data_IF_799170571795
#
_entry.id   IF_799170571795
#
_cell.length_a   1.000
_cell.length_b   1.000
_cell.length_c   1.000
_cell.angle_alpha   90.00
_cell.angle_beta   90.00
_cell.angle_gamma   90.00
#
_symmetry.space_group_name_H-M   'P 1'
#
loop_
_entity.id
_entity.type
_entity.pdbx_description
1 polymer ?
#
# COMPACT_ATOMS: atom_id res chain seq x y z
N UNK A 1 19.78 16.04 -15.01
CA UNK A 1 19.23 17.13 -14.35
C UNK A 1 18.26 16.07 -13.83
N UNK A 2 18.07 16.39 -12.25
CA UNK A 2 16.33 15.75 -11.96
C UNK A 2 16.35 16.74 -10.76
N UNK A 3 14.61 16.47 -10.27
CA UNK A 3 13.89 17.29 -9.26
C UNK A 3 14.38 17.13 -8.00
N UNK A 4 14.44 17.97 -7.19
CA UNK A 4 14.42 17.74 -5.73
C UNK A 4 13.31 18.03 -5.03
N UNK A 5 12.61 17.65 -3.96
CA UNK A 5 12.16 18.21 -3.01
C UNK A 5 12.98 18.45 -1.26
N UNK A 6 12.71 19.77 -1.21
CA UNK A 6 13.35 20.30 -0.02
C UNK A 6 12.14 21.53 0.74
N UNK A 7 12.24 20.59 2.29
CA UNK A 7 12.08 21.94 3.46
C UNK A 7 12.47 22.91 3.44
N UNK A 8 11.45 23.78 3.51
CA UNK A 8 11.90 25.69 4.16
C UNK A 8 11.13 26.09 5.43
N UNK A 9 12.38 26.10 6.49
CA UNK A 9 12.09 26.31 7.48
C UNK A 9 12.47 27.87 8.14
N UNK A 10 11.42 28.91 8.18
CA UNK A 10 11.91 30.14 8.51
C UNK A 10 12.56 30.29 9.56
N UNK A 11 14.06 31.14 9.54
CA UNK A 11 14.58 31.43 10.84
C UNK A 11 14.11 32.58 11.51
N UNK A 12 14.10 32.54 12.84
CA UNK A 12 13.76 33.55 13.51
C UNK A 12 15.25 34.43 14.01
N UNK A 13 15.46 34.80 13.37
CA UNK A 13 16.85 35.66 14.06
C UNK A 13 15.71 37.07 14.66
N UNK A 14 15.98 37.46 15.65
CA UNK A 14 15.44 38.97 16.39
C UNK A 14 16.42 39.92 16.03
N UNK A 15 16.82 39.95 14.72
CA UNK A 15 17.54 41.49 13.90
C UNK A 15 16.92 41.53 12.14
N UNK A 16 15.91 41.74 12.47
CA UNK A 16 15.45 42.34 11.42
C UNK A 16 15.53 41.57 9.35
N UNK A 17 15.89 40.69 9.50
CA UNK A 17 16.65 39.79 8.42
C UNK A 17 15.23 38.60 8.42
N UNK A 18 14.35 38.11 7.65
CA UNK A 18 13.96 36.80 7.69
C UNK A 18 15.12 35.87 6.68
N UNK A 19 15.78 35.20 7.21
CA UNK A 19 16.50 33.72 7.06
C UNK A 19 15.75 32.53 6.58
N UNK A 20 16.02 31.54 5.70
CA UNK A 20 15.36 30.63 5.28
C UNK A 20 17.13 29.31 5.76
N UNK A 21 16.16 28.34 6.10
CA UNK A 21 17.11 26.89 5.95
C UNK A 21 17.05 26.10 5.44
N UNK A 22 17.29 25.76 4.83
CA UNK A 22 16.71 24.23 3.91
C UNK A 22 17.26 22.90 3.93
N UNK A 23 16.46 21.87 3.70
CA UNK A 23 16.70 20.39 3.98
C UNK A 23 16.33 19.80 2.97
N UNK A 24 17.20 18.99 2.40
CA UNK A 24 16.84 17.94 1.27
C UNK A 24 16.05 16.79 1.79
N UNK A 25 14.87 16.89 1.66
CA UNK A 25 13.38 15.78 1.92
C UNK A 25 14.04 14.15 0.96
N UNK A 26 14.47 14.87 -0.51
CA UNK A 26 14.64 13.87 -1.38
C UNK A 26 16.10 12.89 -1.42
N UNK A 27 16.90 13.55 -0.51
CA UNK A 27 18.49 12.89 -0.08
C UNK A 27 18.36 11.21 -0.17
N UNK A 28 17.68 10.79 0.79
CA UNK A 28 17.85 9.82 1.04
C UNK A 28 16.97 8.56 0.20
N UNK A 29 16.13 9.35 -0.85
CA UNK A 29 15.63 8.72 -2.20
C UNK A 29 15.69 9.28 -3.24
N UNK A 30 17.47 9.64 -3.28
CA UNK A 30 17.20 10.40 -4.41
C UNK A 30 17.19 9.67 -5.98
N UNK A 31 17.67 8.17 -6.00
CA UNK A 31 16.84 7.49 -7.28
C UNK A 31 15.32 7.68 -7.67
N UNK A 32 14.64 8.13 -7.21
CA UNK A 32 13.36 8.67 -7.09
C UNK A 32 12.89 9.89 -8.11
N UNK A 33 14.22 10.83 -8.22
CA UNK A 33 14.10 11.92 -8.73
C UNK A 33 14.98 12.07 -9.54
N UNK A 34 15.94 10.97 -10.07
CA UNK A 34 16.96 11.23 -10.57
C UNK A 34 16.46 11.18 -12.40
N UNK A 35 17.03 11.83 -12.69
CA UNK A 35 16.77 12.08 -14.36
C UNK A 35 15.07 12.19 -14.72
N UNK A 36 14.40 12.51 -13.51
CA UNK A 36 12.63 12.65 -13.47
C UNK A 36 12.58 14.30 -13.12
N UNK A 37 11.69 14.97 -13.65
CA UNK A 37 10.84 16.16 -12.81
C UNK A 37 9.40 16.15 -12.05
N UNK A 38 9.37 17.41 -11.46
CA UNK A 38 8.23 17.26 -10.53
C UNK A 38 7.63 18.22 -11.36
N UNK A 39 6.06 17.75 -12.12
CA UNK A 39 5.19 18.60 -12.73
C UNK A 39 4.20 19.00 -12.10
N UNK A 40 4.14 18.49 -11.18
CA UNK A 40 2.72 18.66 -9.86
C UNK A 40 2.74 18.55 -8.90
N UNK A 41 2.50 18.97 -7.90
CA UNK A 41 2.43 18.38 -6.45
C UNK A 41 1.23 19.09 -5.50
N UNK A 42 0.52 18.30 -4.60
CA UNK A 42 -0.19 18.65 -3.58
C UNK A 42 -0.30 18.30 -2.19
N UNK A 43 -0.33 18.89 -1.29
CA UNK A 43 0.04 18.28 0.44
C UNK A 43 -2.08 18.05 0.66
N UNK A 44 -1.49 16.91 1.33
CA UNK A 44 -3.25 16.06 2.05
C UNK A 44 -2.68 16.04 3.61
N UNK A 45 -3.42 17.33 4.45
CA UNK A 45 -2.54 17.54 5.65
C UNK A 45 -3.14 15.92 6.79
N UNK A 46 -4.72 15.67 6.13
CA UNK A 46 -5.52 14.95 7.42
C UNK A 46 -5.11 13.51 6.49
N UNK A 47 -5.52 12.22 6.94
CA UNK A 47 -5.29 12.27 8.35
C UNK A 47 -3.90 11.79 8.66
N UNK A 48 -2.92 12.12 7.64
CA UNK A 48 -1.50 11.52 7.85
C UNK A 48 -0.75 12.48 7.58
N UNK A 49 -0.70 13.65 7.08
CA UNK A 49 0.26 14.60 6.51
C UNK A 49 1.28 14.26 5.01
N UNK A 50 0.49 13.63 3.97
CA UNK A 50 0.98 13.18 2.87
C UNK A 50 1.19 14.20 1.48
N UNK A 51 2.44 14.43 1.47
CA UNK A 51 2.87 15.43 -0.14
C UNK A 51 2.71 14.50 -1.18
N UNK A 52 2.16 14.66 -1.88
CA UNK A 52 1.44 13.74 -3.34
C UNK A 52 2.60 14.76 -4.63
N UNK A 53 3.41 14.24 -5.18
CA UNK A 53 4.07 14.74 -6.25
C UNK A 53 3.97 14.59 -7.84
N UNK A 54 3.73 14.24 -8.66
CA UNK A 54 3.80 14.02 -9.85
C UNK A 54 5.02 14.03 -10.71
N UNK A 55 5.52 12.96 -11.36
CA UNK A 55 6.95 13.08 -12.08
C UNK A 55 6.24 12.99 -13.50
N UNK A 56 7.46 13.53 -14.51
CA UNK A 56 7.10 13.71 -16.02
C UNK A 56 7.02 12.34 -16.67
N UNK A 57 7.30 11.28 -16.26
CA UNK A 57 7.26 9.89 -16.61
C UNK A 57 6.31 9.30 -16.84
N UNK A 58 5.25 10.24 -14.98
CA UNK A 58 3.81 9.44 -15.50
C UNK A 58 3.56 8.99 -13.80
N UNK A 59 4.50 8.57 -13.41
CA UNK A 59 4.80 7.99 -11.86
C UNK A 59 4.48 9.05 -10.50
N UNK A 60 3.60 8.80 -9.82
CA UNK A 60 3.05 9.02 -8.64
C UNK A 60 4.06 9.35 -7.07
N UNK A 61 4.58 9.89 -6.91
CA UNK A 61 5.42 10.07 -5.37
C UNK A 61 4.42 10.66 -4.35
N UNK A 62 4.44 9.63 -3.10
CA UNK A 62 4.07 10.32 -2.01
C UNK A 62 5.22 10.17 -0.84
N UNK A 63 5.00 11.50 -0.08
CA UNK A 63 6.17 11.56 0.79
C UNK A 63 4.88 11.82 2.25
N UNK A 64 5.26 10.65 3.26
CA UNK A 64 5.07 11.16 4.59
C UNK A 64 5.56 11.70 5.62
N UNK A 65 5.80 12.86 5.61
CA UNK A 65 6.50 13.72 6.40
C UNK A 65 5.93 14.65 7.69
N UNK A 66 6.29 14.12 8.65
CA UNK A 66 6.06 14.45 10.47
C UNK A 66 7.59 14.67 10.79
N UNK A 67 7.95 15.32 10.97
CA UNK A 67 9.36 16.12 11.18
C UNK A 67 9.34 15.86 13.00
N UNK A 68 8.04 16.20 13.52
CA UNK A 68 8.10 16.31 15.21
C UNK A 68 8.29 14.81 15.62
N UNK A 69 8.11 13.45 14.60
CA UNK A 69 8.40 12.35 15.50
C UNK A 69 9.56 11.71 14.33
N UNK A 70 10.13 12.39 13.63
CA UNK A 70 12.10 11.88 12.97
C UNK A 70 11.30 11.46 11.18
N UNK A 71 9.99 11.41 10.95
CA UNK A 71 9.25 10.39 9.66
C UNK A 71 9.55 11.20 8.43
N UNK A 72 10.25 10.65 7.39
CA UNK A 72 10.65 10.96 6.10
C UNK A 72 10.50 10.02 5.43
N UNK A 73 9.41 9.46 4.82
CA UNK A 73 9.01 7.98 4.11
C UNK A 73 8.19 8.27 2.65
N UNK A 74 9.49 8.09 1.19
CA UNK A 74 8.98 8.02 0.07
C UNK A 74 8.44 6.75 -0.43
N UNK A 75 7.13 7.03 -1.00
CA UNK A 75 6.85 5.50 -1.45
C UNK A 75 6.50 6.24 -2.95
N UNK A 76 6.90 5.17 -3.86
CA UNK A 76 6.28 5.44 -5.31
C UNK A 76 5.25 4.71 -5.73
N UNK A 77 4.48 5.70 -6.48
CA UNK A 77 2.78 4.87 -7.13
C UNK A 77 2.75 4.82 -8.79
N UNK A 78 2.76 3.72 -8.78
CA UNK A 78 2.41 3.26 -10.58
C UNK A 78 1.20 3.19 -10.94
N UNK A 79 0.62 3.26 -12.21
CA UNK A 79 -0.70 2.87 -12.76
C UNK A 79 -0.53 2.28 -13.82
N UNK A 80 -1.78 1.51 -14.68
CA UNK A 80 -1.93 1.14 -15.82
C UNK A 80 -2.36 2.41 -16.96
N UNK A 81 -1.62 3.29 -16.87
CA UNK A 81 -1.10 4.42 -17.44
C UNK A 81 -0.27 5.65 -16.64
N UNK A 82 -0.78 7.04 -17.08
CA UNK A 82 0.23 7.70 -16.64
C UNK A 82 -0.36 8.85 -15.38
N UNK A 83 -0.02 9.26 -14.26
CA UNK A 83 -0.40 10.38 -13.79
C UNK A 83 0.24 11.67 -14.24
N UNK A 84 -1.56 13.29 -14.20
CA UNK A 84 -0.60 14.06 -15.17
C UNK A 84 -1.07 15.22 -14.06
N UNK A 85 -2.22 15.35 -13.02
CA UNK A 85 -2.31 16.33 -11.64
C UNK A 85 -2.62 15.48 -10.83
N UNK A 86 -2.16 16.54 -9.41
CA UNK A 86 -2.77 16.20 -8.42
C UNK A 86 -3.32 16.68 -7.85
N UNK A 87 -4.71 17.10 -6.85
CA UNK A 87 -5.33 17.83 -6.01
C UNK A 87 -5.30 17.35 -5.16
N UNK A 88 -5.17 18.02 -3.93
CA UNK A 88 -5.83 17.21 -2.79
C UNK A 88 -7.17 18.41 -1.94
N UNK A 89 -8.62 18.30 -1.75
CA UNK A 89 -9.34 18.81 -1.59
C UNK A 89 -9.98 18.56 0.18
N UNK A 90 -10.27 19.18 0.64
CA UNK A 90 -10.81 19.12 2.10
C UNK A 90 -12.26 18.42 2.10
N UNK A 91 -12.57 17.18 2.41
CA UNK A 91 -13.79 16.06 2.07
C UNK A 91 -14.35 15.71 3.31
N UNK A 92 -15.17 16.07 4.43
CA UNK A 92 -15.60 15.68 5.87
C UNK A 92 -14.59 15.57 6.59
N UNK A 93 -13.74 14.62 7.15
CA UNK A 93 -13.04 14.56 8.24
C UNK A 93 -11.54 13.99 7.48
N UNK A 94 -11.17 14.01 5.93
CA UNK A 94 -10.59 13.49 5.45
C UNK A 94 -9.38 15.00 4.00
N UNK A 95 -8.50 14.73 4.08
CA UNK A 95 -8.10 15.75 2.56
C UNK A 95 -7.93 14.33 1.65
N UNK A 96 -9.35 14.67 0.54
CA UNK A 96 -9.25 13.21 -0.62
C UNK A 96 -8.44 14.19 -1.07
N UNK A 97 -7.40 13.14 -2.06
CA UNK A 97 -6.70 13.26 -3.08
C UNK A 97 -6.92 12.92 -4.47
N UNK A 98 -7.52 13.80 -5.25
CA UNK A 98 -7.90 13.60 -6.49
C UNK A 98 -6.42 13.55 -7.62
N UNK A 99 -6.20 12.95 -8.53
CA UNK A 99 -5.01 12.25 -9.86
C UNK A 99 -5.98 12.81 -10.77
N UNK A 100 -5.24 13.56 -12.28
CA UNK A 100 -5.69 13.30 -13.71
C UNK A 100 -5.15 11.83 -14.27
N UNK A 101 -5.23 10.80 -14.30
CA UNK A 101 -4.87 9.48 -15.20
C UNK A 101 -5.21 9.79 -16.71
N UNK A 102 -3.76 9.47 -17.78
CA UNK A 102 -4.02 9.57 -19.17
C UNK A 102 -3.96 8.13 -19.21
N UNK A 103 -4.55 7.62 -19.95
CA UNK A 103 -4.78 5.95 -20.43
C UNK A 103 -4.82 5.76 -21.69
N UNK A 104 -4.78 4.31 -22.48
CA UNK A 104 -5.35 3.86 -23.15
C UNK A 104 -6.38 2.89 -23.10
N UNK A 105 -7.18 3.32 -23.95
CA UNK A 105 -9.15 2.33 -23.78
C UNK A 105 -9.21 1.93 -25.30
N UNK A 106 -8.96 0.55 -25.41
CA UNK A 106 -9.66 0.29 -27.28
C UNK A 106 -8.32 1.40 -27.38
N UNK A 107 -6.80 1.61 -27.50
CA UNK A 107 -6.52 2.47 -28.33
C UNK A 107 -6.83 4.10 -28.20
N UNK A 108 -7.85 4.28 -27.51
CA UNK A 108 -8.05 5.31 -27.55
C UNK A 108 -7.72 6.18 -26.44
N UNK A 109 -6.36 7.70 -26.74
CA UNK A 109 -6.29 7.92 -25.33
C UNK A 109 -7.36 8.99 -24.99
N UNK A 110 -7.73 9.04 -23.19
CA UNK A 110 -8.55 8.75 -22.42
C UNK A 110 -7.84 9.68 -21.48
N UNK A 111 -9.06 10.59 -20.51
CA UNK A 111 -8.00 11.66 -19.25
C UNK A 111 -9.08 11.21 -18.17
N UNK A 112 -9.17 10.49 -17.34
CA UNK A 112 -9.75 10.17 -15.77
C UNK A 112 -9.24 11.24 -15.11
N UNK A 113 -10.23 11.67 -14.43
CA UNK A 113 -10.27 12.29 -12.94
C UNK A 113 -10.46 11.19 -12.00
N UNK A 114 -9.43 10.57 -10.64
CA UNK A 114 -9.84 9.36 -9.82
C UNK A 114 -9.26 9.81 -8.65
N UNK A 115 -10.13 9.62 -7.64
CA UNK A 115 -10.40 9.86 -6.60
C UNK A 115 -9.63 8.52 -5.40
N UNK A 116 -8.67 8.97 -4.60
CA UNK A 116 -8.13 7.76 -3.95
C UNK A 116 -9.07 7.81 -2.92
N UNK A 117 -9.63 6.40 -2.54
CA UNK A 117 -10.26 5.77 -1.49
C UNK A 117 -9.90 5.96 -0.29
N UNK A 118 -11.14 6.25 0.59
CA UNK A 118 -10.72 6.55 2.54
C UNK A 118 -10.07 5.29 2.17
N UNK A 119 -8.73 5.40 3.60
CA UNK A 119 -8.18 4.28 4.30
C UNK A 119 -9.43 3.87 5.12
N UNK A 120 -10.45 4.63 5.55
CA UNK A 120 -11.32 3.77 6.68
C UNK A 120 -12.34 3.31 6.48
N UNK A 121 -12.26 2.26 6.62
CA UNK A 121 -13.46 1.21 6.30
C UNK A 121 -13.56 0.67 7.36
N UNK A 122 -14.24 1.66 8.37
CA UNK A 122 -15.22 1.06 9.70
C UNK A 122 -16.17 0.45 9.78
N UNK A 123 -16.40 -0.57 10.77
CA UNK A 123 -17.84 -0.88 10.27
C UNK A 123 -18.67 0.10 11.62
N UNK A 124 -19.64 0.38 10.62
CA UNK A 124 -21.17 1.68 10.84
C UNK A 124 -21.42 0.54 12.72
N UNK A 125 -21.31 -0.66 12.45
CA UNK A 125 -22.20 -0.74 14.05
C UNK A 125 -20.69 -1.87 14.47
N UNK A 126 -20.59 -2.40 15.75
CA UNK A 126 -20.30 -3.35 16.54
C UNK A 126 -21.01 -4.33 15.85
N UNK A 127 -20.38 -5.39 15.39
CA UNK A 127 -20.42 -7.00 15.47
C UNK A 127 -20.27 -7.87 16.21
N UNK A 128 -21.59 -7.89 17.04
CA UNK A 128 -21.10 -9.02 18.46
C UNK A 128 -20.45 -10.16 17.96
N UNK A 129 -20.53 -10.72 17.41
CA UNK A 129 -19.41 -11.92 16.64
C UNK A 129 -18.49 -11.65 16.11
N UNK A 130 -18.12 -10.36 16.26
CA UNK A 130 -16.62 -9.86 15.90
C UNK A 130 -16.12 -9.62 17.65
N UNK A 131 -16.90 -9.68 18.72
CA UNK A 131 -15.85 -9.09 19.79
C UNK A 131 -14.80 -9.56 20.42
N UNK A 132 -13.78 -9.18 20.26
CA UNK A 132 -12.69 -9.82 21.03
C UNK A 132 -12.43 -10.36 21.76
N UNK A 133 -11.60 -11.36 21.84
CA UNK A 133 -11.58 -12.23 23.11
C UNK A 133 -11.10 -11.87 24.91
N UNK A 134 -11.75 -11.81 25.52
CA UNK A 134 -11.49 -11.11 27.02
C UNK A 134 -10.32 -11.21 27.33
N UNK A 135 -9.93 -9.96 26.84
CA UNK A 135 -8.36 -9.19 27.78
C UNK A 135 -7.88 -8.55 26.70
N UNK A 136 -8.21 -8.30 25.11
CA UNK A 136 -7.45 -6.99 24.25
C UNK A 136 -8.30 -6.32 24.60
N UNK A 137 -7.65 -5.10 24.31
CA UNK A 137 -8.02 -3.67 24.56
C UNK A 137 -8.81 -3.21 23.27
N UNK A 138 -9.57 -2.76 23.46
CA UNK A 138 -11.21 -1.98 22.49
C UNK A 138 -10.05 -1.24 21.09
N UNK A 139 -8.94 -1.34 21.20
CA UNK A 139 -7.78 -0.35 20.18
C UNK A 139 -8.28 -1.02 19.00
N UNK A 140 -8.35 -2.25 18.69
CA UNK A 140 -9.20 -2.38 17.56
C UNK A 140 -10.57 -2.73 17.04
N UNK A 141 -10.17 -1.07 16.67
CA UNK A 141 -11.86 -0.63 16.07
C UNK A 141 -12.13 -1.47 14.77
N UNK A 142 -13.49 -1.98 15.19
CA UNK A 142 -13.74 -3.24 14.13
C UNK A 142 -13.85 -2.16 12.52
N UNK A 143 -13.46 -3.19 11.69
CA UNK A 143 -13.23 -2.72 10.33
C UNK A 143 -14.43 -3.55 9.22
N UNK A 144 -15.24 -2.82 8.48
CA UNK A 144 -15.63 -3.48 7.84
C UNK A 144 -15.17 -4.52 7.02
N UNK A 145 -14.32 -5.37 6.31
CA UNK A 145 -13.29 -5.82 5.23
C UNK A 145 -14.01 -5.62 4.28
N UNK A 146 -15.53 -5.68 3.75
CA UNK A 146 -15.99 -5.52 3.21
C UNK A 146 -16.12 -4.32 1.74
N UNK A 147 -16.04 -2.84 2.91
CA UNK A 147 -15.96 -1.74 2.19
C UNK A 147 -14.24 -1.24 1.91
N UNK A 148 -13.30 -2.26 1.98
CA UNK A 148 -11.98 -2.21 1.75
C UNK A 148 -11.69 -1.91 -0.30
N UNK A 149 -11.41 -0.96 -0.21
CA UNK A 149 -11.19 -0.49 -1.32
C UNK A 149 -9.37 -0.52 -1.51
N UNK A 150 -9.01 -1.93 -2.23
CA UNK A 150 -7.75 -1.87 -2.99
C UNK A 150 -7.24 -2.33 -4.24
N UNK A 151 -8.10 -1.85 -5.17
CA UNK A 151 -7.72 -1.85 -6.67
C UNK A 151 -7.67 -0.56 -7.00
N UNK A 152 -6.90 -0.61 -8.22
CA UNK A 152 -6.37 0.74 -9.39
C UNK A 152 -7.52 1.26 -10.43
N UNK A 153 -7.91 2.10 -10.75
CA UNK A 153 -8.91 2.66 -11.47
C UNK A 153 -10.66 1.86 -11.20
N UNK A 154 -10.60 2.06 -10.13
CA UNK A 154 -12.17 0.96 -9.88
C UNK A 154 -13.69 1.46 -9.57
N UNK A 155 -14.27 1.11 -9.09
CA UNK A 155 -15.55 1.01 -8.83
C UNK A 155 -16.23 0.27 -8.01
N UNK A 156 -17.36 1.06 -7.28
CA UNK A 156 -18.16 0.44 -6.05
C UNK A 156 -19.31 -0.26 -6.20
N UNK A 157 -19.95 -1.03 -5.97
CA UNK A 157 -21.30 -1.19 -5.78
C UNK A 157 -21.52 -1.75 -4.66
N UNK A 158 -23.19 -0.93 -4.24
CA UNK A 158 -23.27 -1.31 -2.58
C UNK A 158 -24.44 -1.19 -2.91
N UNK A 159 -25.29 -2.63 -2.94
CA UNK A 159 -27.10 -2.93 -3.15
C UNK A 159 -27.53 -4.23 -3.09
N UNK A 160 -28.56 -4.63 -3.39
CA UNK A 160 -29.28 -5.89 -3.74
C UNK A 160 -27.97 -6.92 -4.42
N UNK A 161 -28.17 -8.11 -3.90
CA UNK A 161 -27.37 -8.57 -4.70
C UNK A 161 -27.69 -9.29 -6.04
N UNK A 162 -26.70 -9.11 -6.25
CA UNK A 162 -26.24 -9.48 -7.92
C UNK A 162 -24.89 -10.00 -8.59
N UNK A 163 -25.28 -10.50 -9.60
CA UNK A 163 -24.16 -11.47 -10.36
C UNK A 163 -23.51 -10.45 -11.16
N UNK A 164 -24.05 -8.74 -11.52
CA UNK A 164 -23.92 -8.01 -12.70
C UNK A 164 -23.76 -6.64 -12.28
N UNK A 165 -21.87 -6.15 -12.56
CA UNK A 165 -22.06 -4.49 -11.98
C UNK A 165 -21.52 -4.32 -13.70
N UNK A 166 -22.45 -3.27 -13.81
CA UNK A 166 -22.28 -2.30 -14.54
C UNK A 166 -21.46 -0.84 -14.65
N UNK A 167 -21.40 -0.14 -15.65
CA UNK A 167 -20.74 1.07 -15.56
C UNK A 167 -19.46 1.26 -15.80
N UNK A 168 -18.38 -0.09 -16.51
CA UNK A 168 -17.00 -0.56 -16.11
C UNK A 168 -16.80 0.20 -17.85
N UNK A 169 -17.24 1.06 -18.16
CA UNK A 169 -16.83 1.02 -19.99
C UNK A 169 -15.53 2.03 -20.03
N UNK A 170 -14.99 2.56 -18.62
CA UNK A 170 -13.39 2.60 -18.88
C UNK A 170 -12.14 1.58 -18.18
N UNK A 171 -13.02 0.35 -18.35
CA UNK A 171 -12.06 -0.72 -18.03
C UNK A 171 -12.28 -1.91 -19.20
N UNK A 172 -13.04 -1.34 -20.50
CA UNK A 172 -13.73 -2.24 -21.29
C UNK A 172 -12.21 -3.11 -22.13
N UNK A 173 -12.46 -4.64 -21.76
CA UNK A 173 -11.08 -5.40 -22.34
C UNK A 173 -10.38 -5.74 -21.47
N UNK A 174 -10.17 -4.94 -19.88
CA UNK A 174 -9.20 -5.14 -18.89
C UNK A 174 -10.19 -6.78 -18.16
N UNK A 175 -8.09 -7.31 -18.11
CA UNK A 175 -8.77 -8.33 -16.67
C UNK A 175 -8.98 -7.25 -15.39
N UNK A 176 -9.55 -7.72 -14.14
CA UNK A 176 -9.85 -6.92 -13.40
C UNK A 176 -10.31 -8.22 -12.14
N UNK A 177 -10.02 -7.51 -10.94
CA UNK A 177 -9.87 -8.25 -9.88
C UNK A 177 -10.70 -7.04 -8.91
N UNK A 178 -12.01 -8.21 -8.68
CA UNK A 178 -12.83 -7.60 -7.14
C UNK A 178 -12.79 -7.94 -6.04
N UNK A 179 -12.96 -7.63 -5.22
CA UNK A 179 -13.44 -7.82 -3.69
C UNK A 179 -14.56 -7.41 -3.27
N UNK A 180 -15.01 -8.98 -3.29
CA UNK A 180 -16.99 -8.82 -3.38
C UNK A 180 -17.43 -9.44 -1.92
N UNK A 181 -18.16 -8.93 -1.19
CA UNK A 181 -18.69 -9.50 0.20
C UNK A 181 -17.91 -9.86 0.60
N UNK A 182 -16.57 -8.91 0.62
CA UNK A 182 -15.35 -9.10 1.83
C UNK A 182 -14.67 -10.29 0.99
N UNK A 183 -14.97 -10.48 -0.13
CA UNK A 183 -14.32 -12.13 -0.77
C UNK A 183 -13.33 -11.44 -1.86
N UNK A 184 -12.43 -12.22 -2.10
CA UNK A 184 -11.35 -11.70 -3.61
C UNK A 184 -12.04 -13.44 -4.67
N UNK A 185 -12.68 -12.00 -5.49
CA UNK A 185 -12.90 -12.88 -6.81
C UNK A 185 -11.83 -12.30 -8.00
N UNK A 186 -11.50 -13.19 -8.95
CA UNK A 186 -10.30 -13.44 -9.65
C UNK A 186 -10.97 -13.58 -11.14
N UNK A 187 -9.99 -13.69 -12.01
CA UNK A 187 -10.23 -14.40 -13.90
C UNK A 187 -12.00 -13.23 -14.12
N UNK A 188 -11.81 -12.22 -14.10
CA UNK A 188 -12.98 -11.47 -14.35
C UNK A 188 -12.12 -10.59 -15.45
N UNK A 189 -13.22 -10.54 -16.25
CA UNK A 189 -13.20 -9.26 -18.05
C UNK A 189 -13.87 -8.35 -18.42
N UNK A 190 -13.97 -6.73 -18.35
CA UNK A 190 -15.11 -6.64 -18.59
C UNK A 190 -15.28 -6.68 -20.19
N UNK A 191 -16.93 -6.97 -20.08
CA UNK A 191 -17.10 -7.04 -21.39
C UNK A 191 -18.63 -6.37 -21.65
N UNK A 192 -18.70 -5.19 -22.87
CA UNK A 192 -19.87 -4.28 -22.69
C UNK A 192 -20.08 -3.37 -21.80
N UNK A 193 -19.22 -2.97 -20.83
CA UNK A 193 -18.99 -2.26 -19.75
C UNK A 193 -19.46 -2.93 -18.38
N UNK A 194 -19.19 -3.93 -18.87
CA UNK A 194 -20.16 -4.97 -17.45
C UNK A 194 -18.99 -5.98 -17.25
N UNK A 195 -19.07 -6.69 -15.66
CA UNK A 195 -18.81 -7.80 -15.13
C UNK A 195 -19.55 -8.67 -14.67
N UNK A 196 -19.63 -10.09 -15.33
CA UNK A 196 -20.21 -11.45 -14.41
C UNK A 196 -19.59 -12.11 -13.23
N UNK A 197 -20.57 -11.75 -12.31
CA UNK A 197 -19.84 -12.59 -11.15
C UNK A 197 -20.25 -14.02 -10.57
N UNK A 198 -19.40 -15.14 -10.56
CA UNK A 198 -19.90 -16.51 -10.28
C UNK A 198 -20.84 -16.81 -9.46
N UNK A 199 -21.60 -15.77 -8.29
CA UNK A 199 -22.67 -16.07 -7.81
C UNK A 199 -22.89 -14.58 -7.15
N UNK A 200 -23.91 -14.64 -6.48
CA UNK A 200 -24.61 -12.97 -6.14
C UNK A 200 -23.97 -12.05 -4.90
N UNK A 201 -23.58 -11.22 -5.25
CA UNK A 201 -22.86 -10.18 -4.17
C UNK A 201 -23.28 -9.02 -3.78
N UNK A 202 -23.53 -8.17 -2.42
CA UNK A 202 -23.76 -6.79 -2.09
C UNK A 202 -23.18 -5.99 -2.05
N UNK A 203 -21.52 -6.00 -1.97
CA UNK A 203 -20.43 -5.39 -1.49
C UNK A 203 -19.72 -5.51 -2.62
N UNK A 204 -19.95 -4.42 -3.18
CA UNK A 204 -18.61 -5.19 -4.78
C UNK A 204 -17.29 -3.98 -5.24
N UNK A 205 -16.15 -4.24 -5.11
CA UNK A 205 -15.36 -3.42 -5.40
C UNK A 205 -14.63 -3.68 -6.97
N UNK A 206 -14.40 -3.36 -7.76
CA UNK A 206 -13.57 -3.82 -8.93
C UNK A 206 -13.01 -2.81 -9.68
N UNK A 207 -11.71 -3.43 -9.64
CA UNK A 207 -10.95 -2.63 -10.63
C UNK A 207 -9.99 -3.45 -11.49
N UNK A 208 -9.01 -2.30 -11.51
CA UNK A 208 -7.10 -3.14 -12.22
C UNK A 208 -6.33 -3.74 -11.19
N UNK A 209 -5.95 -5.14 -11.45
CA UNK A 209 -5.05 -5.57 -9.98
C UNK A 209 -3.88 -4.39 -9.64
N UNK A 210 -3.47 -4.33 -8.24
CA UNK A 210 -2.69 -3.43 -7.85
C UNK A 210 -1.98 -4.49 -7.17
N UNK A 211 -0.20 -4.62 -7.25
CA UNK A 211 0.41 -5.10 -6.63
C UNK A 211 1.11 -3.92 -5.37
N UNK A 212 1.17 -4.21 -4.45
CA UNK A 212 2.01 -3.40 -3.56
C UNK A 212 3.07 -3.82 -2.63
N UNK A 213 4.72 -3.58 -2.44
CA UNK A 213 4.94 -4.22 -2.30
C UNK A 213 6.13 -2.99 -1.29
N UNK A 214 6.90 -4.02 -0.41
CA UNK A 214 7.50 -3.30 0.37
C UNK A 214 9.04 -3.83 0.71
N UNK A 215 10.13 -3.72 0.35
CA UNK A 215 11.57 -4.08 0.59
C UNK A 215 12.34 -3.82 1.27
N UNK A 216 12.72 -4.62 2.36
CA UNK A 216 13.62 -4.32 3.71
C UNK A 216 15.03 -3.94 3.31
N UNK A 217 15.57 -3.09 3.61
CA UNK A 217 17.08 -3.11 3.48
C UNK A 217 18.27 -3.86 3.53
N UNK A 218 18.95 -4.70 2.93
CA UNK A 218 19.94 -5.78 3.52
C UNK A 218 20.45 -5.20 4.88
N UNK A 219 20.36 -6.95 5.08
CA UNK A 219 20.66 -6.81 6.92
C UNK A 219 22.34 -6.99 7.09
N UNK A 220 22.79 -5.80 7.47
CA UNK A 220 24.00 -5.13 7.35
C UNK A 220 24.34 -5.78 8.49
N UNK A 221 25.29 -7.27 8.79
CA UNK A 221 25.79 -7.83 9.66
C UNK A 221 27.01 -7.12 10.29
N UNK A 222 27.56 -6.31 11.16
CA UNK A 222 28.51 -5.55 11.35
C UNK A 222 29.46 -6.74 12.19
N UNK A 223 30.55 -7.20 12.27
CA UNK A 223 31.54 -7.41 13.06
C UNK A 223 31.82 -6.53 13.95
N UNK A 224 30.76 -6.84 15.41
CA UNK A 224 31.11 -5.91 16.41
C UNK A 224 31.69 -7.53 17.44
N UNK A 225 33.00 -7.83 16.93
CA UNK A 225 34.06 -8.35 17.99
C UNK A 225 35.22 -7.53 18.06
N UNK A 226 35.64 -6.96 19.08
CA UNK A 226 36.36 -6.24 19.60
C UNK A 226 37.62 -7.45 19.29
N UNK A 227 38.37 -7.37 18.16
CA UNK A 227 40.07 -7.18 18.09
C UNK A 227 40.25 -8.37 17.24
N UNK A 228 38.98 -8.36 15.83
CA UNK A 228 39.97 -9.10 14.42
C UNK A 228 38.79 -9.27 12.90
N UNK A 229 39.37 -9.34 12.55
CA UNK A 229 38.14 -9.73 10.93
C UNK A 229 37.75 -10.54 10.80
N UNK A 230 37.21 -10.90 11.76
CA UNK A 230 36.12 -12.80 11.18
C UNK A 230 35.40 -12.25 9.72
N UNK A 231 36.24 -13.63 8.96
CA UNK A 231 35.09 -13.42 7.28
C UNK A 231 33.73 -13.60 7.85
N UNK A 232 33.01 -13.02 7.10
CA UNK A 232 31.68 -13.20 7.05
C UNK A 232 31.02 -14.36 6.88
N UNK A 233 30.43 -15.04 8.08
CA UNK A 233 30.00 -16.57 7.69
C UNK A 233 29.03 -16.20 6.59
N UNK A 234 28.14 -17.05 5.91
CA UNK A 234 27.26 -16.48 4.67
C UNK A 234 25.87 -16.73 6.22
N UNK A 235 25.09 -15.96 5.56
CA UNK A 235 24.10 -15.73 7.08
C UNK A 235 22.20 -15.78 5.84
N UNK A 236 21.72 -16.95 6.43
CA UNK A 236 20.49 -16.77 5.76
C UNK A 236 19.42 -16.64 6.20
N UNK A 237 18.28 -16.10 5.87
CA UNK A 237 16.48 -15.14 6.24
C UNK A 237 15.91 -16.17 5.66
N UNK A 238 15.46 -17.15 7.31
CA UNK A 238 14.67 -18.24 7.52
C UNK A 238 13.51 -17.77 7.83
N UNK A 239 12.85 -16.59 8.10
CA UNK A 239 11.61 -16.89 8.53
C UNK A 239 11.42 -14.69 8.21
N UNK A 240 10.02 -14.12 8.73
CA UNK A 240 9.92 -13.17 8.85
C UNK A 240 9.00 -12.88 9.82
N UNK A 241 9.24 -12.02 10.89
CA UNK A 241 8.12 -11.83 12.02
C UNK A 241 7.31 -10.51 11.65
N UNK A 242 6.38 -10.28 11.53
CA UNK A 242 5.14 -9.18 10.98
C UNK A 242 4.50 -8.61 12.33
N UNK A 243 4.29 -7.28 12.81
CA UNK A 243 3.53 -7.04 13.19
C UNK A 243 2.32 -6.36 12.38
N UNK A 244 1.74 -6.62 12.75
CA UNK A 244 0.39 -6.10 11.10
C UNK A 244 -1.16 -5.64 12.88
N UNK A 245 -1.94 -4.49 11.84
CA UNK A 245 -2.82 -4.47 11.83
C UNK A 245 -3.80 -4.17 10.48
N UNK A 246 -4.98 -4.71 10.73
CA UNK A 246 -6.48 -5.06 10.18
C UNK A 246 -5.52 -5.51 8.99
N UNK A 247 -4.86 -6.27 8.61
CA UNK A 247 -4.17 -6.84 7.79
C UNK A 247 -5.07 -8.38 7.20
N UNK A 248 -5.11 -8.77 6.18
CA UNK A 248 -5.67 -9.93 5.19
C UNK A 248 -4.96 -10.14 3.78
N UNK A 249 -4.55 -11.35 4.20
CA UNK A 249 -3.57 -12.03 3.39
C UNK A 249 -2.13 -11.39 3.27
N UNK A 250 -0.88 -12.20 2.97
CA UNK A 250 0.02 -11.44 2.34
C UNK A 250 1.59 -12.30 2.23
N UNK A 251 2.44 -12.01 1.14
CA UNK A 251 3.15 -12.88 0.50
C UNK A 251 4.68 -12.36 1.21
N UNK A 252 5.21 -12.95 1.36
CA UNK A 252 6.78 -12.54 2.14
C UNK A 252 7.74 -13.46 1.79
N UNK A 253 9.15 -13.42 1.19
CA UNK A 253 10.13 -13.73 0.49
C UNK A 253 11.20 -13.08 0.04
N UNK A 254 12.01 -13.54 -0.25
CA UNK A 254 13.78 -13.45 -0.48
C UNK A 254 13.61 -12.23 -1.92
N UNK A 255 12.38 -12.36 -3.02
CA UNK A 255 12.48 -11.98 -3.94
C UNK A 255 11.18 -11.83 -4.64
N UNK A 256 10.37 -11.92 -5.80
CA UNK A 256 8.89 -11.98 -6.74
C UNK A 256 8.55 -13.36 -6.85
N UNK A 257 9.55 -13.93 -7.16
CA UNK A 257 9.33 -15.46 -8.01
C UNK A 257 8.97 -16.32 -6.59
N UNK A 258 10.15 -15.88 -5.44
CA UNK A 258 10.20 -16.88 -4.23
C UNK A 258 9.57 -16.26 -3.08
N UNK A 259 7.66 -15.94 -2.81
CA UNK A 259 6.83 -16.01 -1.76
C UNK A 259 6.23 -17.04 -1.36
N UNK A 260 6.32 -16.57 -0.16
CA UNK A 260 5.73 -17.86 1.10
C UNK A 260 4.52 -16.94 1.05
N UNK A 261 2.88 -17.79 0.94
CA UNK A 261 1.92 -16.74 1.73
C UNK A 261 1.60 -16.92 2.84
N UNK A 262 1.03 -15.82 3.54
CA UNK A 262 0.97 -16.41 4.96
C UNK A 262 -1.17 -16.88 4.53
N UNK A 263 -0.61 -17.75 5.22
CA UNK A 263 -2.08 -18.57 4.97
C UNK A 263 -2.75 -18.44 6.19
N UNK A 264 -3.78 -17.89 6.26
CA UNK A 264 -4.77 -17.33 7.55
C UNK A 264 -5.06 -18.59 7.61
N UNK A 265 -5.13 -19.46 9.29
CA UNK A 265 -6.30 -20.39 9.38
C UNK A 265 -6.94 -19.39 10.35
N UNK A 266 -8.48 -19.96 10.16
CA UNK A 266 -9.77 -18.69 10.77
C UNK A 266 -10.81 -20.30 10.58
N UNK A 267 -11.27 -19.98 12.03
CA UNK A 267 -12.72 -20.84 12.26
C UNK A 267 -14.02 -20.16 12.01
N UNK A 268 -14.17 -19.31 10.97
CA UNK A 268 -15.46 -18.22 10.64
C UNK A 268 -16.44 -19.61 10.12
N UNK A 269 -17.55 -19.41 10.19
CA UNK A 269 -18.65 -19.74 9.71
C UNK A 269 -18.85 -19.95 8.21
N UNK A 270 -19.20 -21.39 7.73
CA UNK A 270 -19.46 -21.33 6.37
C UNK A 270 -20.16 -20.11 5.71
N UNK A 271 -19.13 -19.14 4.62
CA UNK A 271 -19.61 -17.75 3.78
C UNK A 271 -19.17 -17.02 4.37
N UNK A 272 -19.14 -16.27 5.69
CA UNK A 272 -18.55 -15.05 6.62
C UNK A 272 -17.01 -15.07 5.84
N UNK A 273 -16.57 -13.87 5.51
CA UNK A 273 -15.54 -12.77 4.99
C UNK A 273 -14.39 -13.57 6.05
N UNK A 274 -13.29 -13.86 5.56
CA UNK A 274 -12.02 -13.87 6.47
C UNK A 274 -11.85 -12.87 7.37
N UNK A 275 -11.92 -12.51 8.70
CA UNK A 275 -11.37 -11.74 9.67
C UNK A 275 -10.19 -11.37 9.23
N UNK A 276 -9.48 -10.15 9.50
CA UNK A 276 -8.73 -9.18 9.16
C UNK A 276 -7.78 -9.79 10.42
N UNK A 277 -6.30 -10.06 10.28
CA UNK A 277 -5.46 -10.19 11.45
C UNK A 277 -4.83 -8.89 12.27
N UNK A 278 -5.13 -8.70 13.24
CA UNK A 278 -4.08 -7.55 14.25
C UNK A 278 -3.20 -8.42 15.57
N UNK A 279 -1.97 -8.13 15.72
CA UNK A 279 -0.72 -8.90 16.32
C UNK A 279 0.25 -9.10 15.56
N UNK A 280 0.73 -10.64 15.99
CA UNK A 280 1.71 -11.22 15.65
C UNK A 280 1.91 -12.16 13.75
N UNK A 281 2.19 -12.04 13.07
CA UNK A 281 2.24 -12.71 11.94
C UNK A 281 3.52 -13.83 12.03
N UNK A 282 4.12 -14.65 12.19
CA UNK A 282 5.34 -14.97 11.45
C UNK A 282 5.66 -16.86 10.41
N UNK A 283 6.11 -15.91 9.29
CA UNK A 283 6.12 -16.90 8.21
C UNK A 283 7.56 -17.62 8.22
N UNK A 284 7.62 -19.00 8.21
CA UNK A 284 8.99 -19.60 7.38
C UNK A 284 8.82 -19.28 5.85
N UNK A 285 10.40 -18.62 5.98
CA UNK A 285 10.45 -18.45 4.25
C UNK A 285 11.43 -19.51 3.73
N UNK A 286 10.90 -20.07 2.67
CA UNK A 286 11.12 -21.37 1.79
C UNK A 286 12.80 -20.89 1.16
N UNK A 287 13.55 -20.63 2.03
CA UNK A 287 15.03 -19.57 1.89
C UNK A 287 15.08 -19.86 -0.25
N UNK A 288 15.49 -18.78 -0.94
CA UNK A 288 16.34 -18.98 -2.42
C UNK A 288 17.78 -17.77 -1.18
N UNK A 289 18.76 -18.50 -1.74
CA UNK A 289 19.80 -17.47 -1.54
C UNK A 289 19.89 -16.62 -2.12
N UNK A 290 19.61 -15.02 -1.95
CA UNK A 290 20.02 -13.98 -2.42
C UNK A 290 21.04 -13.15 -1.98
N UNK A 291 22.39 -13.05 -2.28
CA UNK A 291 23.15 -11.99 -1.86
C UNK A 291 22.97 -10.79 -0.92
N UNK A 292 22.10 -10.75 -1.17
CA UNK A 292 21.41 -9.24 -0.70
C UNK A 292 20.71 -9.36 0.98
N UNK A 293 20.06 -10.40 1.34
CA UNK A 293 19.99 -10.90 2.53
C UNK A 293 18.34 -9.60 2.81
N UNK A 294 17.63 -9.11 1.89
CA UNK A 294 16.77 -8.70 2.07
C UNK A 294 15.05 -9.36 2.19
N UNK A 295 13.87 -8.69 2.72
CA UNK A 295 12.53 -9.52 2.62
C UNK A 295 12.02 -8.79 2.03
N UNK A 296 11.49 -9.02 0.68
CA UNK A 296 10.20 -8.53 -0.08
C UNK A 296 8.96 -9.37 0.41
N UNK A 297 8.19 -8.17 0.76
CA UNK A 297 6.78 -8.48 1.60
C UNK A 297 5.81 -7.86 0.48
N UNK A 298 4.27 -8.20 0.00
CA UNK A 298 3.61 -8.30 -1.34
C UNK A 298 2.22 -8.49 -0.54
N UNK A 299 1.22 -7.72 -1.56
CA UNK A 299 -0.10 -7.83 -1.30
C UNK A 299 -0.12 -7.61 -2.93
N UNK A 300 -0.60 -8.72 -3.15
CA UNK A 300 -1.13 -9.23 -4.72
C UNK A 300 -2.89 -9.48 -4.59
N UNK A 301 -3.67 -9.14 -3.65
CA UNK A 301 -4.89 -9.61 -3.78
C UNK A 301 -5.64 -7.63 -3.22
N UNK A 302 -7.09 -7.40 -3.76
CA UNK A 302 -7.39 -6.33 -3.26
C UNK A 302 -8.15 -6.13 -1.70
N UNK A 303 -6.94 -6.12 -0.52
CA UNK A 303 -6.92 -6.49 0.57
C UNK A 303 -6.13 -5.91 1.39
N UNK A 304 -6.37 -5.29 2.34
CA UNK A 304 -5.54 -4.12 3.27
C UNK A 304 -4.72 -5.01 4.53
N UNK A 305 -3.35 -3.88 3.85
CA UNK A 305 -2.46 -4.33 4.64
C UNK A 305 -1.55 -3.64 5.48
N UNK A 306 -1.84 -3.45 6.86
CA UNK A 306 -0.99 -2.42 7.71
C UNK A 306 0.40 -3.00 8.11
N UNK A 307 1.90 -2.73 7.46
CA UNK A 307 2.47 -3.46 8.34
C UNK A 307 3.14 -2.46 10.13
N UNK A 308 3.30 -2.73 10.70
CA UNK A 308 3.94 -1.95 12.05
C UNK A 308 5.00 -2.66 12.36
N UNK A 309 5.41 -3.36 12.26
CA UNK A 309 7.20 -3.50 12.26
C UNK A 309 7.73 -4.85 11.10
N UNK A 310 8.91 -5.17 10.84
CA UNK A 310 9.34 -6.56 9.83
C UNK A 310 10.12 -6.24 10.84
N UNK A 311 10.50 -7.81 11.46
CA UNK A 311 11.33 -8.81 11.90
C UNK A 311 11.71 -9.80 11.25
N UNK A 312 13.34 -9.73 10.69
CA UNK A 312 13.62 -11.09 10.02
C UNK A 312 14.12 -12.14 10.79
N UNK A 313 13.78 -13.37 10.55
CA UNK A 313 14.98 -14.58 11.02
C UNK A 313 15.68 -14.83 10.65
N UNK A 314 17.07 -15.04 11.43
CA UNK A 314 18.22 -15.27 10.32
C UNK A 314 19.30 -16.38 10.81
N UNK A 315 19.43 -17.57 10.05
CA UNK A 315 20.38 -18.57 10.16
C UNK A 315 21.85 -18.13 10.48
N UNK A 316 23.09 -18.60 10.88
CA UNK A 316 24.04 -18.54 10.72
C UNK A 316 24.60 -20.01 10.72
N UNK A 317 25.30 -20.12 9.78
CA UNK A 317 26.03 -21.41 9.25
C UNK A 317 27.02 -21.58 10.29
N UNK A 318 26.80 -22.92 11.43
CA UNK A 318 28.00 -22.75 12.33
C UNK A 318 29.66 -23.35 11.60
#
# INVERSE_FOLDING_TARGET
>A
MGGEVRNLTPGLDHASQSTYTSESLSLLAAHLFEGYRIIDWAYAPVPYGVVWAVRDDGALLSLTYLPEHQVVAWCRHVTDGHFKAVAAIPEGNETAVYVVVHRLINNKAVQYIERFASRSFMALQEDPAQTPPRGRPALDRAVDIKRAFFVDCGLSYDGSPTQFVGNLTHLEGCEVVALADGNVVRGLTVKRGQVEFPRFYSVIHVGLPYTSEIETLPLSFGAQTTGGTAPSKPKRITGVTLEVQNTRGLWAGPDAEHLDEFKQRNTEAWREPVRPTTGVISLRLSGSWKPENTVLIQQRDPLPMTILAVTPEVSVSQ
#
